data_IF_165059290616
#
_entry.id   IF_165059290616
#
_cell.length_a   1.000
_cell.length_b   1.000
_cell.length_c   1.000
_cell.angle_alpha   90.00
_cell.angle_beta   90.00
_cell.angle_gamma   90.00
#
_symmetry.space_group_name_H-M   'P 1'
#
loop_
_entity.id
_entity.type
_entity.pdbx_description
1 polymer ?
#
# COMPACT_ATOMS: atom_id res chain seq x y z
N UNK A 1 -26.84 123.89 -78.63
CA UNK A 1 -28.31 125.26 -78.23
C UNK A 1 -29.58 123.72 -78.72
N UNK A 2 -29.61 123.29 -78.24
CA UNK A 2 -31.11 122.25 -78.87
C UNK A 2 -32.71 123.32 -77.84
N UNK A 3 -33.09 123.50 -79.06
CA UNK A 3 -34.73 124.15 -78.96
C UNK A 3 -35.40 123.68 -77.50
N UNK A 4 -35.09 124.44 -76.29
CA UNK A 4 -36.27 124.39 -75.38
C UNK A 4 -37.98 124.48 -75.83
N UNK A 5 -38.23 123.68 -75.91
CA UNK A 5 -39.80 123.22 -76.78
C UNK A 5 -40.53 122.49 -75.58
N UNK A 6 -40.46 123.02 -74.49
CA UNK A 6 -41.65 122.59 -72.90
C UNK A 6 -40.99 123.99 -72.36
N UNK A 7 -42.28 124.48 -71.67
CA UNK A 7 -42.85 126.04 -70.87
C UNK A 7 -41.83 125.93 -69.47
N UNK A 8 -41.34 124.65 -69.12
CA UNK A 8 -40.84 124.72 -67.91
C UNK A 8 -39.92 123.12 -67.77
N UNK A 9 -38.51 123.85 -67.62
CA UNK A 9 -37.32 122.60 -67.33
C UNK A 9 -37.11 122.68 -65.97
N UNK A 10 -37.40 121.41 -65.49
CA UNK A 10 -37.25 121.18 -64.20
C UNK A 10 -35.59 120.74 -64.12
N UNK A 11 -34.36 121.46 -63.58
CA UNK A 11 -33.32 120.58 -63.45
C UNK A 11 -33.14 119.44 -62.22
N UNK A 12 -32.64 118.65 -63.01
CA UNK A 12 -32.23 117.30 -61.96
C UNK A 12 -32.00 117.66 -60.34
N UNK A 13 -31.31 118.48 -60.25
CA UNK A 13 -30.62 118.98 -59.10
C UNK A 13 -31.70 119.37 -57.85
N UNK A 14 -32.60 120.12 -58.73
CA UNK A 14 -33.34 120.73 -57.69
C UNK A 14 -34.74 119.86 -57.57
N UNK A 15 -34.74 118.56 -58.66
CA UNK A 15 -36.04 118.12 -58.73
C UNK A 15 -36.76 117.64 -57.40
N UNK A 16 -35.48 116.69 -56.47
CA UNK A 16 -35.71 116.34 -55.27
C UNK A 16 -36.50 117.61 -53.89
N UNK A 17 -36.17 118.50 -53.79
CA UNK A 17 -37.04 119.92 -53.59
C UNK A 17 -37.89 120.42 -53.84
N UNK A 18 -38.18 120.17 -55.70
CA UNK A 18 -39.55 120.50 -55.69
C UNK A 18 -40.58 119.19 -55.96
N UNK A 19 -40.50 117.89 -55.71
CA UNK A 19 -41.46 116.96 -55.46
C UNK A 19 -41.53 116.28 -54.13
N UNK A 20 -40.93 117.36 -53.03
CA UNK A 20 -40.71 117.42 -51.85
C UNK A 20 -41.75 118.02 -51.20
N UNK A 21 -41.73 119.49 -51.93
CA UNK A 21 -42.27 120.51 -51.30
C UNK A 21 -43.51 120.97 -52.19
N UNK A 22 -44.80 121.04 -51.54
CA UNK A 22 -45.97 120.79 -52.11
C UNK A 22 -45.90 122.67 -52.51
N UNK A 23 -44.99 123.45 -51.57
CA UNK A 23 -44.73 125.00 -51.92
C UNK A 23 -44.46 125.36 -53.20
N UNK A 24 -43.42 124.10 -53.71
CA UNK A 24 -42.54 124.40 -54.91
C UNK A 24 -43.07 124.35 -56.29
N UNK A 25 -43.99 122.99 -56.20
CA UNK A 25 -44.64 122.71 -57.60
C UNK A 25 -45.77 124.05 -57.79
N UNK A 26 -46.51 124.53 -56.86
CA UNK A 26 -47.66 125.32 -57.07
C UNK A 26 -46.98 127.03 -57.47
N UNK A 27 -45.55 126.98 -57.89
CA UNK A 27 -45.16 128.17 -58.61
C UNK A 27 -45.29 127.74 -60.15
N UNK A 28 -44.40 126.86 -59.59
CA UNK A 28 -44.13 126.30 -61.34
C UNK A 28 -45.56 125.92 -62.13
N UNK A 29 -46.91 125.19 -61.59
CA UNK A 29 -48.15 125.04 -62.44
C UNK A 29 -48.38 126.44 -62.64
N UNK A 30 -48.73 127.61 -61.67
CA UNK A 30 -49.11 128.76 -61.34
C UNK A 30 -48.11 129.31 -62.74
N UNK A 31 -46.95 129.41 -63.39
CA UNK A 31 -46.04 129.91 -64.36
C UNK A 31 -46.79 129.09 -65.95
N UNK A 32 -46.86 127.79 -65.79
CA UNK A 32 -47.89 126.90 -67.18
C UNK A 32 -49.03 127.90 -67.28
N UNK A 33 -49.72 127.91 -66.08
CA UNK A 33 -51.25 128.63 -66.06
C UNK A 33 -51.30 130.34 -66.65
N UNK A 34 -50.50 130.69 -65.92
CA UNK A 34 -50.31 132.23 -66.16
C UNK A 34 -50.15 132.55 -67.85
N UNK A 35 -48.81 131.57 -68.78
CA UNK A 35 -48.48 131.37 -70.03
C UNK A 35 -49.57 130.90 -71.04
N UNK A 36 -50.50 130.09 -70.21
CA UNK A 36 -51.32 129.21 -71.06
C UNK A 36 -52.70 129.72 -71.23
N UNK A 37 -53.10 131.46 -70.34
CA UNK A 37 -54.54 131.65 -70.15
C UNK A 37 -53.89 133.12 -70.95
N UNK A 38 -52.73 133.63 -70.93
CA UNK A 38 -52.21 134.68 -71.52
C UNK A 38 -52.54 134.85 -72.96
N UNK A 39 -52.45 134.09 -73.53
CA UNK A 39 -53.01 133.60 -75.29
C UNK A 39 -54.47 134.13 -75.13
N UNK A 40 -54.68 135.02 -75.35
CA UNK A 40 -56.21 135.58 -75.94
C UNK A 40 -56.33 135.43 -77.62
N UNK A 41 -57.09 134.09 -77.88
CA UNK A 41 -57.08 133.76 -79.16
C UNK A 41 -58.04 133.95 -80.00
N UNK A 42 -58.43 134.50 -81.55
CA UNK A 42 -59.68 134.69 -81.93
C UNK A 42 -60.09 133.11 -82.91
N UNK A 43 -60.98 132.85 -81.79
CA UNK A 43 -61.25 131.59 -82.69
C UNK A 43 -62.15 131.58 -83.87
N UNK A 44 -62.51 132.17 -84.55
CA UNK A 44 -62.77 132.28 -85.88
C UNK A 44 -62.36 132.28 -86.77
N UNK A 45 -60.76 132.54 -86.43
CA UNK A 45 -59.75 132.41 -87.51
C UNK A 45 -58.97 130.66 -87.13
N UNK A 46 -58.56 130.33 -88.19
CA UNK A 46 -58.33 128.92 -88.46
C UNK A 46 -56.23 129.11 -87.72
N UNK A 47 -56.06 130.06 -88.13
CA UNK A 47 -54.76 130.43 -86.99
C UNK A 47 -54.67 130.47 -85.51
N UNK A 48 -56.02 131.23 -84.81
CA UNK A 48 -56.25 131.37 -83.92
C UNK A 48 -56.49 130.04 -83.27
N UNK A 49 -57.17 129.19 -83.73
CA UNK A 49 -57.73 127.61 -83.83
C UNK A 49 -55.94 127.01 -83.34
N UNK A 50 -55.34 126.79 -84.58
CA UNK A 50 -54.08 126.26 -84.32
C UNK A 50 -53.11 126.68 -83.54
N UNK A 51 -53.32 127.94 -83.07
CA UNK A 51 -52.55 128.38 -81.27
C UNK A 51 -53.18 128.22 -80.40
N UNK A 52 -54.71 127.65 -80.30
CA UNK A 52 -54.58 127.07 -79.34
C UNK A 52 -54.72 125.54 -79.13
N UNK A 53 -54.36 124.93 -80.11
CA UNK A 53 -54.19 123.05 -80.10
C UNK A 53 -52.79 123.49 -79.77
N UNK A 54 -51.88 123.98 -80.42
CA UNK A 54 -50.35 124.29 -80.01
C UNK A 54 -49.91 124.49 -78.84
N UNK A 55 -50.77 125.50 -77.94
CA UNK A 55 -50.74 125.64 -76.98
C UNK A 55 -51.56 124.62 -75.78
N UNK A 56 -52.67 123.67 -75.97
CA UNK A 56 -52.42 123.01 -75.18
C UNK A 56 -51.74 121.43 -75.31
N UNK A 57 -51.21 121.70 -76.27
CA UNK A 57 -50.14 120.26 -76.95
C UNK A 57 -48.85 120.49 -75.65
N UNK A 58 -48.20 121.86 -75.25
CA UNK A 58 -47.32 122.16 -74.70
C UNK A 58 -47.58 122.09 -73.34
N UNK A 59 -48.61 122.38 -72.83
CA UNK A 59 -48.93 121.79 -71.29
C UNK A 59 -49.55 120.58 -71.42
N UNK A 60 -50.03 119.79 -72.15
CA UNK A 60 -49.88 118.12 -72.35
C UNK A 60 -48.01 118.05 -71.90
N UNK A 61 -47.31 118.04 -73.15
CA UNK A 61 -45.91 117.86 -72.70
C UNK A 61 -45.11 118.08 -71.67
N UNK A 62 -45.29 119.46 -71.02
CA UNK A 62 -45.22 119.75 -69.39
C UNK A 62 -45.48 119.09 -68.51
N UNK A 63 -46.38 118.67 -68.77
CA UNK A 63 -47.38 117.61 -67.68
C UNK A 63 -46.55 116.20 -67.82
N UNK A 64 -46.24 115.94 -68.94
CA UNK A 64 -45.87 114.43 -69.12
C UNK A 64 -44.35 114.75 -68.69
N UNK A 65 -43.61 115.56 -69.14
CA UNK A 65 -42.36 116.30 -68.33
C UNK A 65 -42.17 115.94 -66.58
N UNK A 66 -43.00 116.56 -66.49
CA UNK A 66 -43.34 116.60 -64.58
C UNK A 66 -43.90 115.25 -64.06
N UNK A 67 -44.12 114.30 -65.08
CA UNK A 67 -44.90 113.14 -64.49
C UNK A 67 -43.09 112.28 -64.28
N UNK A 68 -42.59 111.77 -65.55
CA UNK A 68 -41.60 111.22 -65.65
C UNK A 68 -40.44 111.45 -64.79
N UNK A 69 -39.85 112.96 -64.34
CA UNK A 69 -39.11 113.25 -63.96
C UNK A 69 -39.72 113.26 -61.99
N UNK A 70 -40.98 112.83 -61.47
CA UNK A 70 -40.62 112.46 -60.21
C UNK A 70 -40.75 111.17 -60.51
N UNK A 71 -41.49 110.04 -61.62
CA UNK A 71 -40.29 108.27 -62.17
C UNK A 71 -39.59 108.22 -61.88
N UNK A 72 -38.30 108.87 -62.35
CA UNK A 72 -37.00 108.90 -62.86
C UNK A 72 -37.03 108.85 -61.37
N UNK A 73 -36.80 110.37 -60.29
CA UNK A 73 -36.31 110.51 -58.88
C UNK A 73 -36.79 108.88 -58.07
N UNK A 74 -38.02 109.12 -58.16
CA UNK A 74 -38.73 107.69 -57.45
C UNK A 74 -37.76 106.58 -57.67
N UNK A 75 -37.46 106.08 -58.77
CA UNK A 75 -37.08 105.10 -59.09
C UNK A 75 -35.09 104.89 -58.70
N UNK A 76 -34.29 106.12 -58.68
CA UNK A 76 -33.04 106.68 -58.19
C UNK A 76 -32.89 106.30 -56.82
N UNK A 77 -33.77 106.69 -55.45
CA UNK A 77 -34.46 106.82 -54.20
C UNK A 77 -34.52 105.12 -53.97
N UNK A 78 -35.22 104.75 -54.99
CA UNK A 78 -36.02 103.18 -54.71
C UNK A 78 -34.38 102.41 -54.72
N UNK A 79 -33.34 102.68 -55.64
CA UNK A 79 -32.33 101.79 -56.24
C UNK A 79 -31.37 102.10 -55.04
N UNK A 80 -31.34 102.97 -54.04
CA UNK A 80 -30.06 103.49 -52.75
C UNK A 80 -30.44 102.57 -51.45
N UNK A 81 -31.42 102.30 -51.33
CA UNK A 81 -31.16 101.00 -50.30
C UNK A 81 -30.84 99.59 -50.67
N UNK A 82 -30.88 99.73 -51.80
CA UNK A 82 -30.65 98.09 -52.60
C UNK A 82 -28.90 98.35 -52.56
N UNK A 83 -28.43 99.38 -53.30
CA UNK A 83 -26.61 99.76 -52.98
C UNK A 83 -26.18 99.78 -51.20
N UNK A 84 -26.91 100.52 -50.51
CA UNK A 84 -26.77 100.18 -49.14
C UNK A 84 -26.39 99.38 -48.52
N UNK A 85 -27.01 97.96 -48.86
CA UNK A 85 -27.47 96.88 -48.14
C UNK A 85 -26.25 95.72 -48.77
N UNK A 86 -25.99 95.93 -50.02
CA UNK A 86 -24.79 95.57 -50.64
C UNK A 86 -23.78 95.88 -49.87
N UNK A 87 -23.38 97.34 -49.99
CA UNK A 87 -22.09 97.49 -49.18
C UNK A 87 -22.52 97.39 -47.37
N UNK A 88 -23.08 97.19 -47.04
CA UNK A 88 -23.12 96.65 -45.55
C UNK A 88 -22.91 94.72 -45.72
N UNK A 89 -23.56 94.09 -46.54
CA UNK A 89 -22.62 92.88 -46.81
C UNK A 89 -21.38 92.72 -47.02
N UNK A 90 -20.34 93.44 -47.86
CA UNK A 90 -19.42 93.35 -48.25
C UNK A 90 -18.73 93.91 -46.93
N UNK A 91 -19.17 94.98 -46.21
CA UNK A 91 -18.26 95.36 -45.42
C UNK A 91 -18.52 94.08 -44.05
N UNK A 92 -19.67 93.28 -43.90
CA UNK A 92 -19.50 92.43 -42.83
C UNK A 92 -19.07 91.07 -43.18
N UNK A 93 -18.49 90.94 -44.68
CA UNK A 93 -17.90 89.48 -45.15
C UNK A 93 -16.58 89.98 -45.27
N UNK A 94 -16.05 91.29 -45.31
CA UNK A 94 -14.52 91.76 -45.05
C UNK A 94 -14.50 91.73 -43.87
N UNK A 95 -14.99 92.22 -43.08
CA UNK A 95 -14.40 92.29 -41.68
C UNK A 95 -14.33 91.14 -40.80
N UNK A 96 -15.32 90.11 -41.12
CA UNK A 96 -15.64 88.60 -40.32
C UNK A 96 -14.25 87.95 -41.22
N UNK A 97 -13.76 87.89 -41.88
CA UNK A 97 -12.83 87.66 -43.05
C UNK A 97 -11.37 88.20 -42.01
N UNK A 98 -11.72 88.96 -42.11
CA UNK A 98 -10.46 89.96 -41.64
C UNK A 98 -10.13 89.38 -39.88
N UNK A 99 -11.49 89.59 -39.36
CA UNK A 99 -10.93 88.59 -37.75
C UNK A 99 -10.55 87.43 -38.08
N UNK A 100 -11.20 86.52 -38.65
CA UNK A 100 -10.80 85.31 -38.70
C UNK A 100 -8.98 85.02 -39.25
N UNK A 101 -8.75 85.83 -40.05
CA UNK A 101 -7.49 85.72 -40.51
C UNK A 101 -6.80 86.68 -39.11
N UNK A 102 -6.89 87.57 -38.71
CA UNK A 102 -6.18 88.06 -37.50
C UNK A 102 -6.61 86.86 -36.64
N UNK A 103 -7.10 86.45 -36.03
CA UNK A 103 -7.01 85.41 -35.30
C UNK A 103 -6.29 83.94 -35.50
N UNK A 104 -6.01 83.75 -36.83
CA UNK A 104 -5.65 82.46 -37.04
C UNK A 104 -4.50 82.07 -36.31
N UNK A 105 -3.35 82.80 -36.43
CA UNK A 105 -1.86 82.87 -35.64
C UNK A 105 -2.47 82.58 -34.39
N UNK A 106 -3.41 82.93 -33.52
CA UNK A 106 -3.68 82.54 -32.06
C UNK A 106 -4.34 81.16 -32.14
N UNK A 107 -4.78 80.51 -32.71
CA UNK A 107 -5.06 79.50 -33.43
C UNK A 107 -4.74 78.47 -33.42
N UNK A 108 -3.88 78.56 -34.63
CA UNK A 108 -2.62 78.00 -34.95
C UNK A 108 -1.50 77.85 -34.03
N UNK A 109 -1.18 78.87 -32.83
CA UNK A 109 -0.28 78.19 -31.74
C UNK A 109 -0.67 77.62 -30.73
N UNK A 110 -2.33 77.34 -30.18
CA UNK A 110 -3.16 76.90 -29.43
C UNK A 110 -2.96 75.72 -29.69
N UNK A 111 -3.67 75.40 -31.44
CA UNK A 111 -3.68 73.78 -31.37
C UNK A 111 -1.99 73.53 -31.48
N UNK A 112 -1.01 73.78 -31.87
CA UNK A 112 0.61 73.46 -31.54
C UNK A 112 1.07 73.45 -29.97
N UNK A 113 0.63 74.25 -29.24
CA UNK A 113 0.62 74.03 -27.79
C UNK A 113 -0.23 72.77 -27.19
N UNK A 114 -1.28 72.25 -27.82
CA UNK A 114 -2.17 70.66 -27.38
C UNK A 114 -1.23 70.14 -28.15
N UNK A 115 -0.67 70.41 -28.93
CA UNK A 115 0.22 68.97 -29.20
C UNK A 115 0.99 68.74 -28.78
N UNK A 116 2.20 69.74 -28.62
CA UNK A 116 2.86 69.49 -27.48
C UNK A 116 3.03 69.10 -26.64
N UNK A 117 1.85 69.43 -25.78
CA UNK A 117 1.18 68.70 -24.69
C UNK A 117 0.78 67.70 -24.50
N UNK A 118 0.17 67.00 -25.88
CA UNK A 118 -0.16 65.58 -25.85
C UNK A 118 1.26 65.30 -26.03
N UNK A 119 2.54 65.54 -26.56
CA UNK A 119 3.53 64.76 -26.98
C UNK A 119 4.71 64.54 -25.49
N UNK A 120 4.58 65.59 -25.21
CA UNK A 120 5.07 65.78 -24.02
C UNK A 120 4.51 64.70 -23.15
N UNK A 121 2.76 64.52 -22.66
CA UNK A 121 2.51 63.42 -21.66
C UNK A 121 2.92 61.85 -22.46
N UNK A 122 2.87 61.79 -23.79
CA UNK A 122 3.41 60.11 -24.35
C UNK A 122 4.72 60.39 -24.49
N UNK A 123 5.53 61.07 -24.19
CA UNK A 123 6.84 61.05 -23.85
C UNK A 123 6.96 61.00 -22.49
N UNK A 124 6.36 61.34 -21.64
CA UNK A 124 6.60 61.46 -20.36
C UNK A 124 6.12 59.67 -19.72
N UNK A 125 4.94 59.27 -20.37
CA UNK A 125 4.58 57.96 -20.00
C UNK A 125 5.62 56.76 -21.32
N UNK A 126 6.07 57.27 -22.26
CA UNK A 126 6.79 56.46 -22.57
C UNK A 126 8.31 56.10 -21.39
N UNK A 127 8.56 57.19 -21.27
CA UNK A 127 10.14 57.32 -19.98
C UNK A 127 9.58 56.51 -18.86
N UNK A 128 8.67 56.50 -18.40
CA UNK A 128 8.19 55.65 -17.29
C UNK A 128 8.13 54.14 -17.06
N UNK A 129 7.61 53.77 -18.36
CA UNK A 129 7.61 52.89 -19.24
C UNK A 129 9.17 52.45 -19.32
N UNK A 130 10.16 52.78 -19.65
CA UNK A 130 11.47 52.49 -20.05
C UNK A 130 12.14 52.18 -18.39
N UNK A 131 11.92 52.95 -17.37
CA UNK A 131 12.38 52.73 -16.24
C UNK A 131 11.53 51.38 -15.83
N UNK A 132 10.39 51.54 -15.75
CA UNK A 132 9.49 49.94 -14.85
C UNK A 132 10.08 49.04 -16.28
N UNK A 133 10.42 48.84 -17.35
CA UNK A 133 11.22 47.64 -18.24
C UNK A 133 13.00 47.34 -17.47
N UNK A 134 13.54 48.82 -17.21
CA UNK A 134 14.86 48.38 -16.94
C UNK A 134 14.71 47.75 -15.26
N UNK A 135 14.03 48.15 -14.36
CA UNK A 135 13.64 47.43 -13.15
C UNK A 135 13.45 46.23 -13.37
N UNK A 136 12.76 45.72 -13.97
CA UNK A 136 11.92 44.64 -14.05
C UNK A 136 12.86 43.49 -15.08
N UNK A 137 14.18 44.35 -15.83
CA UNK A 137 15.45 43.34 -16.09
C UNK A 137 16.67 43.39 -15.08
N UNK A 138 16.28 44.04 -14.34
CA UNK A 138 17.38 43.80 -13.14
C UNK A 138 17.03 43.22 -12.05
N UNK A 139 15.67 42.75 -11.81
CA UNK A 139 14.75 41.98 -11.25
C UNK A 139 15.08 40.31 -11.83
N UNK A 140 15.23 40.39 -13.00
CA UNK A 140 15.06 39.14 -14.16
C UNK A 140 16.60 38.43 -13.82
N UNK A 141 17.61 39.36 -14.17
CA UNK A 141 18.70 39.30 -13.73
C UNK A 141 19.38 38.87 -12.60
N UNK A 142 19.18 39.20 -11.38
CA UNK A 142 19.08 39.06 -9.74
C UNK A 142 18.56 37.87 -9.32
N UNK A 143 17.47 37.34 -10.19
CA UNK A 143 17.05 36.07 -9.68
C UNK A 143 17.56 34.90 -10.59
N UNK A 144 17.72 34.62 -11.57
CA UNK A 144 18.65 34.43 -12.41
C UNK A 144 19.88 33.83 -11.93
N UNK A 145 20.24 34.61 -11.17
CA UNK A 145 21.53 34.76 -10.27
C UNK A 145 21.63 33.83 -9.11
N UNK A 146 20.52 34.10 -8.51
CA UNK A 146 20.28 33.37 -7.58
C UNK A 146 19.77 32.11 -7.29
N UNK A 147 18.99 31.54 -8.26
CA UNK A 147 18.35 30.48 -9.05
C UNK A 147 19.86 29.74 -9.58
N UNK A 148 20.29 30.42 -10.16
CA UNK A 148 22.00 29.68 -10.53
C UNK A 148 22.74 29.08 -9.28
N UNK A 149 23.19 30.41 -8.05
CA UNK A 149 23.70 29.89 -6.82
C UNK A 149 23.08 28.57 -6.32
N UNK A 150 21.52 28.65 -5.94
CA UNK A 150 20.98 27.69 -5.16
C UNK A 150 21.23 26.32 -6.29
N UNK A 151 20.96 26.15 -7.52
CA UNK A 151 21.31 25.16 -8.24
C UNK A 151 22.88 24.51 -7.78
N UNK A 152 23.49 25.46 -7.96
CA UNK A 152 25.02 25.02 -7.77
C UNK A 152 25.17 24.36 -6.09
N UNK A 153 24.56 24.91 -5.53
CA UNK A 153 24.37 24.21 -3.96
C UNK A 153 23.67 23.03 -3.52
N UNK A 154 22.60 23.18 -4.72
CA UNK A 154 21.85 21.63 -4.58
C UNK A 154 22.52 20.63 -5.02
N UNK A 155 23.77 21.26 -6.33
CA UNK A 155 24.47 19.84 -7.12
C UNK A 155 25.15 19.42 -5.99
N UNK A 156 25.65 20.64 -5.29
CA UNK A 156 27.12 19.63 -4.33
C UNK A 156 26.30 19.41 -3.34
N UNK A 157 25.61 19.96 -2.70
CA UNK A 157 24.63 18.86 -1.68
C UNK A 157 24.12 17.24 -2.34
N UNK A 158 24.11 17.09 -3.30
CA UNK A 158 23.30 15.82 -4.19
C UNK A 158 24.71 14.96 -4.62
N UNK A 159 25.84 15.95 -4.40
CA UNK A 159 27.10 14.66 -4.78
C UNK A 159 27.74 14.16 -3.67
N UNK A 160 27.77 15.31 -2.01
CA UNK A 160 28.14 15.00 -1.13
C UNK A 160 26.91 13.49 -0.49
N UNK A 161 25.47 13.74 -0.64
CA UNK A 161 24.56 12.74 -0.23
C UNK A 161 25.00 11.88 -1.06
N UNK A 162 25.28 11.39 -2.39
CA UNK A 162 25.74 10.35 -3.07
C UNK A 162 26.99 9.99 -2.76
N UNK A 163 28.05 10.40 -2.40
CA UNK A 163 29.14 10.07 -1.80
C UNK A 163 28.60 9.35 -0.23
N UNK A 164 27.94 10.26 0.69
CA UNK A 164 27.67 9.37 1.99
C UNK A 164 26.97 8.32 1.66
N UNK A 165 26.08 8.01 0.74
CA UNK A 165 25.32 6.90 0.09
C UNK A 165 26.20 5.18 -0.37
N UNK A 166 27.62 5.76 -0.83
CA UNK A 166 28.37 5.21 -1.27
C UNK A 166 29.29 4.72 -0.25
N UNK A 167 29.70 5.30 0.88
CA UNK A 167 30.65 5.40 1.64
C UNK A 167 29.28 3.96 2.44
N UNK A 168 28.57 4.43 2.99
CA UNK A 168 27.50 3.55 3.83
C UNK A 168 27.21 2.46 3.21
N UNK A 169 27.40 2.37 1.79
CA UNK A 169 27.31 0.89 1.00
C UNK A 169 28.33 0.02 1.55
N UNK A 170 29.74 0.80 1.37
CA UNK A 170 30.70 0.42 1.15
C UNK A 170 31.03 0.08 2.56
N UNK A 171 30.90 0.21 4.04
CA UNK A 171 30.63 -0.40 5.35
C UNK A 171 29.70 -1.28 5.60
N UNK A 172 28.80 -1.12 4.76
CA UNK A 172 27.29 -1.99 5.27
C UNK A 172 28.08 -3.53 4.50
N UNK A 173 28.83 -3.39 3.21
CA UNK A 173 29.35 -4.21 2.69
C UNK A 173 30.60 -4.91 3.13
N UNK A 174 31.24 -3.75 3.86
CA UNK A 174 32.49 -4.88 5.15
C UNK A 174 31.93 -5.67 5.86
N UNK A 175 30.84 -5.03 6.93
CA UNK A 175 30.26 -5.53 8.07
C UNK A 175 29.37 -6.84 7.67
N UNK A 176 28.87 -7.28 6.18
CA UNK A 176 28.53 -8.30 5.89
C UNK A 176 29.66 -9.15 5.47
N UNK A 177 30.23 -9.01 4.88
CA UNK A 177 32.25 -9.71 4.89
C UNK A 177 32.46 -10.24 6.13
N UNK A 178 32.44 -9.44 6.74
CA UNK A 178 33.13 -9.48 8.07
C UNK A 178 32.06 -10.54 9.10
N UNK A 179 30.65 -10.16 8.98
CA UNK A 179 29.74 -11.31 9.83
C UNK A 179 29.60 -12.83 9.20
N UNK A 180 29.62 -12.72 7.79
CA UNK A 180 29.95 -13.75 6.86
C UNK A 180 31.11 -14.92 7.11
N UNK A 181 32.20 -14.08 7.21
CA UNK A 181 33.98 -14.84 8.00
C UNK A 181 33.72 -15.14 8.92
N UNK A 182 32.69 -14.29 10.13
CA UNK A 182 32.61 -14.79 11.54
C UNK A 182 31.63 -16.04 11.30
N UNK A 183 30.47 -15.89 10.67
CA UNK A 183 29.63 -16.98 10.61
C UNK A 183 30.57 -18.21 10.05
N UNK A 184 31.36 -18.33 8.87
CA UNK A 184 31.89 -19.70 8.28
C UNK A 184 33.00 -19.98 8.89
N UNK A 185 33.74 -18.92 10.14
CA UNK A 185 34.57 -19.65 11.64
C UNK A 185 34.21 -20.01 12.41
N UNK A 186 32.66 -19.60 12.60
CA UNK A 186 32.14 -20.50 14.03
C UNK A 186 31.19 -21.77 13.44
N UNK A 187 30.86 -21.99 12.16
CA UNK A 187 30.95 -23.08 11.32
C UNK A 187 31.79 -23.83 11.65
N UNK A 188 32.85 -23.56 10.54
CA UNK A 188 34.07 -24.31 11.08
C UNK A 188 34.16 -25.12 12.05
N UNK A 189 34.41 -24.00 13.15
CA UNK A 189 34.46 -24.37 14.54
C UNK A 189 33.19 -25.69 15.11
N UNK A 190 31.86 -25.11 14.76
CA UNK A 190 31.01 -26.14 15.15
C UNK A 190 31.28 -27.36 14.87
N UNK A 191 31.59 -27.47 13.14
CA UNK A 191 31.39 -28.46 12.47
C UNK A 191 32.98 -29.69 13.23
N UNK A 192 33.94 -28.68 13.55
CA UNK A 192 35.18 -29.48 14.34
C UNK A 192 35.26 -29.89 15.65
N UNK A 193 33.99 -29.56 16.33
CA UNK A 193 33.34 -29.79 17.46
C UNK A 193 32.81 -31.17 17.64
N UNK A 194 31.42 -30.94 16.39
CA UNK A 194 31.14 -32.17 16.07
C UNK A 194 31.45 -33.32 15.50
N UNK A 195 32.71 -33.17 15.01
CA UNK A 195 33.45 -34.20 14.09
C UNK A 195 34.30 -34.67 15.70
N UNK A 196 34.41 -33.97 16.71
CA UNK A 196 35.82 -34.29 17.90
C UNK A 196 34.54 -35.12 18.63
N UNK A 197 33.39 -34.46 18.61
CA UNK A 197 32.12 -34.91 19.56
C UNK A 197 32.04 -36.43 18.81
N UNK A 198 31.72 -36.57 17.47
CA UNK A 198 31.42 -38.04 16.67
C UNK A 198 32.74 -39.04 16.94
N UNK A 199 34.09 -38.36 17.13
CA UNK A 199 35.00 -39.55 17.31
C UNK A 199 35.13 -39.93 18.75
N UNK A 200 34.91 -39.15 19.78
CA UNK A 200 34.74 -39.32 21.28
C UNK A 200 33.09 -40.44 21.18
N UNK A 201 32.36 -40.66 20.57
CA UNK A 201 31.40 -41.61 20.69
C UNK A 201 31.55 -42.29 20.41
N UNK A 202 32.40 -42.64 18.57
CA UNK A 202 32.57 -43.62 18.17
C UNK A 202 33.83 -44.22 19.10
N UNK A 203 34.73 -43.79 19.21
CA UNK A 203 35.65 -44.40 20.19
C UNK A 203 35.00 -44.57 21.69
N UNK A 204 33.69 -44.15 22.14
CA UNK A 204 32.95 -45.01 23.64
C UNK A 204 32.52 -45.98 22.84
N UNK A 205 31.82 -46.22 21.90
CA UNK A 205 31.37 -47.08 21.26
C UNK A 205 32.42 -48.33 21.10
N UNK A 206 32.98 -48.30 20.42
CA UNK A 206 34.23 -48.98 20.15
C UNK A 206 34.73 -49.02 21.25
N UNK A 207 34.93 -48.87 22.50
CA UNK A 207 35.27 -49.05 23.76
C UNK A 207 34.27 -50.17 24.53
N UNK A 208 33.01 -49.72 24.44
CA UNK A 208 31.78 -50.60 25.32
C UNK A 208 31.86 -51.54 24.26
N UNK A 209 32.03 -51.72 22.83
CA UNK A 209 31.81 -52.87 22.08
C UNK A 209 33.20 -53.87 22.65
N UNK A 210 34.20 -53.38 22.64
CA UNK A 210 35.27 -54.19 23.25
C UNK A 210 35.00 -54.30 24.55
N UNK A 211 34.42 -53.69 25.36
CA UNK A 211 33.89 -53.89 26.78
C UNK A 211 32.78 -55.15 27.07
N UNK A 212 32.17 -55.34 26.57
CA UNK A 212 31.35 -56.20 25.98
C UNK A 212 31.43 -57.75 25.55
N UNK A 213 32.07 -57.20 24.41
CA UNK A 213 33.79 -58.43 23.83
C UNK A 213 34.09 -59.29 24.86
N UNK A 214 34.71 -58.30 25.79
CA UNK A 214 35.41 -58.98 26.77
C UNK A 214 34.58 -59.38 27.63
N UNK A 215 33.11 -58.50 28.33
CA UNK A 215 32.54 -59.85 28.91
C UNK A 215 31.57 -60.57 29.24
N UNK A 216 31.46 -60.58 27.51
CA UNK A 216 30.80 -61.88 26.91
C UNK A 216 32.39 -62.94 26.87
N UNK A 217 33.09 -63.14 26.73
CA UNK A 217 33.95 -63.38 26.85
C UNK A 217 34.82 -63.90 28.52
N UNK A 218 34.65 -63.62 29.34
CA UNK A 218 34.53 -63.43 30.48
C UNK A 218 33.44 -64.50 30.81
N UNK A 219 32.25 -63.56 30.70
CA UNK A 219 30.85 -64.89 31.32
C UNK A 219 31.35 -66.38 30.58
N UNK A 220 31.78 -66.65 29.23
CA UNK A 220 31.89 -67.82 29.02
C UNK A 220 33.16 -68.46 29.48
N UNK A 221 34.28 -67.65 29.55
CA UNK A 221 35.12 -68.56 30.47
C UNK A 221 34.37 -69.28 32.13
N UNK A 222 33.96 -67.82 32.82
CA UNK A 222 33.24 -68.16 33.59
C UNK A 222 32.31 -69.49 33.90
N UNK A 223 31.23 -69.50 32.85
CA UNK A 223 30.20 -70.71 32.31
C UNK A 223 31.63 -71.80 32.16
N UNK A 224 32.33 -71.74 31.34
CA UNK A 224 33.22 -72.97 30.94
C UNK A 224 33.93 -73.19 31.98
N UNK A 225 33.96 -72.32 33.25
CA UNK A 225 34.53 -72.93 34.49
C UNK A 225 33.81 -73.17 35.12
N UNK A 226 32.72 -73.14 35.40
CA UNK A 226 31.55 -73.36 36.59
C UNK A 226 31.27 -74.82 35.82
N UNK A 227 30.93 -74.48 34.36
CA UNK A 227 30.52 -76.27 33.99
C UNK A 227 31.89 -77.44 34.05
N UNK A 228 33.18 -76.89 33.92
CA UNK A 228 34.66 -77.73 34.38
C UNK A 228 34.19 -78.06 35.93
N UNK A 229 33.98 -77.02 37.06
CA UNK A 229 34.03 -77.05 38.01
C UNK A 229 32.18 -78.06 38.69
N UNK A 230 31.43 -78.27 37.86
CA UNK A 230 30.21 -78.91 37.89
C UNK A 230 30.77 -80.15 37.60
N UNK A 231 31.19 -80.26 36.42
CA UNK A 231 31.62 -81.65 35.84
C UNK A 231 32.49 -82.12 36.54
N UNK A 232 33.27 -81.85 37.39
CA UNK A 232 34.41 -82.41 38.44
C UNK A 232 34.11 -82.57 39.62
N UNK A 233 32.71 -81.61 40.37
CA UNK A 233 31.75 -82.11 41.25
C UNK A 233 30.45 -83.10 40.69
N UNK A 234 30.85 -83.04 40.26
CA UNK A 234 29.69 -84.71 39.58
C UNK A 234 30.53 -85.55 39.54
N UNK A 235 31.24 -85.49 38.84
CA UNK A 235 32.79 -86.61 38.89
C UNK A 235 33.13 -87.16 39.78
N UNK A 236 33.36 -85.86 40.69
CA UNK A 236 33.55 -86.62 42.45
C UNK A 236 32.57 -87.12 43.03
N UNK A 237 31.33 -86.54 43.20
CA UNK A 237 29.98 -87.09 43.63
C UNK A 237 29.47 -88.59 42.82
N UNK A 238 30.00 -88.33 41.34
CA UNK A 238 29.94 -89.97 40.98
C UNK A 238 30.70 -91.26 41.59
N UNK A 239 32.37 -90.50 41.86
CA UNK A 239 33.28 -91.75 42.06
C UNK A 239 32.85 -91.71 43.82
N UNK A 240 32.04 -90.78 44.40
CA UNK A 240 31.97 -90.60 46.25
C UNK A 240 30.55 -92.12 46.01
N UNK A 241 29.92 -91.82 44.98
CA UNK A 241 28.81 -92.64 45.11
C UNK A 241 29.10 -93.86 44.32
N UNK A 242 29.98 -94.10 43.62
CA UNK A 242 30.46 -95.54 43.32
C UNK A 242 31.26 -96.33 44.51
N UNK A 243 32.31 -95.29 44.90
CA UNK A 243 32.66 -95.89 46.11
C UNK A 243 31.59 -95.95 47.64
N UNK A 244 30.73 -95.08 47.56
CA UNK A 244 29.35 -95.62 48.77
C UNK A 244 28.49 -96.56 47.84
N UNK A 245 28.70 -96.36 46.71
CA UNK A 245 27.81 -97.77 46.44
C UNK A 245 28.59 -99.60 46.19
N UNK A 246 29.88 -99.35 46.14
CA UNK A 246 30.97 -100.44 46.19
C UNK A 246 30.80 -100.91 47.87
N UNK A 247 31.03 -99.82 49.05
CA UNK A 247 31.04 -100.23 50.23
C UNK A 247 29.92 -100.54 50.49
N UNK A 248 28.71 -100.26 50.61
CA UNK A 248 26.85 -100.56 50.62
C UNK A 248 26.77 -102.18 49.71
N UNK A 249 27.24 -101.94 48.30
CA UNK A 249 26.98 -103.63 47.73
C UNK A 249 28.25 -104.63 48.79
N UNK A 250 29.26 -104.39 49.38
CA UNK A 250 30.26 -105.38 50.40
C UNK A 250 29.35 -105.52 51.43
N UNK A 251 28.75 -104.05 51.96
CA UNK A 251 28.12 -105.13 53.28
C UNK A 251 26.90 -105.40 52.85
N UNK A 252 25.92 -105.16 51.89
CA UNK A 252 24.85 -106.15 51.24
C UNK A 252 25.11 -107.68 51.24
N UNK A 253 26.19 -108.01 50.90
CA UNK A 253 27.01 -108.83 50.30
C UNK A 253 27.04 -109.56 51.77
N UNK A 254 27.73 -109.14 52.85
CA UNK A 254 28.42 -109.25 53.86
C UNK A 254 27.18 -109.87 54.55
N UNK A 255 25.75 -109.06 54.68
CA UNK A 255 24.34 -109.56 55.79
C UNK A 255 23.79 -110.45 54.82
N UNK A 256 23.68 -110.44 53.61
CA UNK A 256 23.32 -111.72 52.94
C UNK A 256 24.06 -112.95 52.91
N UNK A 257 25.08 -113.31 52.91
CA UNK A 257 25.85 -114.64 53.62
C UNK A 257 25.69 -114.86 55.20
N UNK A 258 25.28 -113.76 56.08
CA UNK A 258 25.14 -113.93 57.44
C UNK A 258 23.54 -114.54 57.66
N UNK A 259 22.62 -113.61 56.86
CA UNK A 259 21.33 -114.21 56.74
C UNK A 259 21.28 -115.63 56.20
N UNK A 260 22.07 -116.04 55.05
CA UNK A 260 21.67 -117.44 54.69
C UNK A 260 22.44 -118.49 55.58
N UNK A 261 23.18 -118.02 56.67
CA UNK A 261 23.50 -119.25 57.62
C UNK A 261 22.29 -119.37 58.84
N UNK A 262 22.17 -118.34 58.66
CA UNK A 262 20.81 -118.14 60.25
C UNK A 262 19.74 -119.27 59.64
N UNK A 263 19.31 -119.06 58.19
CA UNK A 263 18.05 -119.87 57.66
C UNK A 263 18.70 -121.28 57.95
N UNK A 264 19.79 -121.62 57.56
CA UNK A 264 20.18 -122.87 57.49
C UNK A 264 20.18 -123.76 58.76
N UNK A 265 20.54 -122.96 60.10
CA UNK A 265 20.44 -123.87 61.17
C UNK A 265 19.13 -123.85 61.64
N UNK A 266 18.37 -123.16 61.49
CA UNK A 266 17.00 -123.23 61.94
C UNK A 266 16.55 -124.58 61.18
N UNK A 267 16.72 -124.91 59.74
CA UNK A 267 15.98 -126.08 59.72
C UNK A 267 16.56 -127.53 60.23
N UNK A 268 17.54 -127.52 60.33
CA UNK A 268 18.23 -128.78 61.34
C UNK A 268 18.02 -128.78 62.52
N UNK A 269 17.02 -127.65 63.34
CA UNK A 269 17.08 -128.20 65.00
C UNK A 269 15.07 -128.27 64.81
N UNK A 270 14.42 -128.08 63.58
CA UNK A 270 13.36 -128.56 63.46
C UNK A 270 12.64 -129.95 63.37
N UNK A 271 13.71 -130.51 62.87
CA UNK A 271 13.76 -132.28 62.16
C UNK A 271 13.96 -132.83 63.48
N UNK A 272 14.99 -132.14 64.64
CA UNK A 272 15.13 -133.38 65.90
C UNK A 272 14.12 -133.29 67.26
N UNK A 273 13.31 -132.15 66.98
CA UNK A 273 12.16 -132.29 67.65
C UNK A 273 11.01 -133.20 67.66
N UNK A 274 10.97 -133.93 66.36
CA UNK A 274 9.44 -134.94 65.90
C UNK A 274 10.39 -136.05 66.72
N UNK A 275 11.47 -136.52 67.06
CA UNK A 275 11.57 -137.71 67.88
C UNK A 275 11.44 -137.62 68.99
N UNK A 276 11.48 -136.63 69.71
CA UNK A 276 11.18 -136.50 71.25
C UNK A 276 9.57 -137.60 71.73
N UNK A 277 8.58 -137.35 71.02
CA UNK A 277 7.46 -137.76 71.30
C UNK A 277 7.17 -139.56 71.56
N UNK A 278 7.76 -140.41 70.12
CA UNK A 278 7.16 -141.81 70.61
C UNK A 278 7.92 -142.35 71.57
N UNK A 279 8.74 -141.97 71.80
CA UNK A 279 9.55 -142.54 73.37
C UNK A 279 8.74 -142.84 74.50
N UNK A 280 7.93 -141.42 75.10
CA UNK A 280 7.38 -141.16 76.39
C UNK A 280 5.85 -142.25 76.17
N UNK A 281 5.36 -141.80 75.07
CA UNK A 281 3.99 -142.65 75.06
C UNK A 281 3.93 -144.12 75.52
N UNK A 282 5.15 -145.04 75.03
CA UNK A 282 5.49 -146.44 75.14
C UNK A 282 5.77 -146.39 76.45
N UNK A 283 6.36 -145.65 77.89
CA UNK A 283 6.71 -146.10 78.54
C UNK A 283 5.30 -145.91 79.52
N UNK A 284 4.56 -144.98 79.41
CA UNK A 284 3.53 -144.26 80.38
C UNK A 284 2.38 -145.62 80.67
N UNK A 285 1.81 -146.26 79.30
CA UNK A 285 1.27 -147.43 79.33
C UNK A 285 1.60 -148.75 79.60
N UNK A 286 3.28 -149.41 79.58
CA UNK A 286 3.49 -150.30 80.52
C UNK A 286 3.71 -149.92 81.57
N UNK A 287 3.18 -148.56 82.45
CA UNK A 287 3.47 -148.52 83.89
C UNK A 287 2.00 -148.84 84.79
N UNK A 288 0.88 -148.14 83.69
CA UNK A 288 0.15 -148.48 84.18
C UNK A 288 -1.01 -150.03 84.12
N UNK A 289 -0.48 -150.94 83.03
CA UNK A 289 -0.70 -152.10 83.56
C UNK A 289 -0.21 -153.13 84.40
N UNK A 290 1.04 -152.91 84.79
CA UNK A 290 1.74 -152.96 85.91
C UNK A 290 1.01 -152.50 87.01
N UNK A 291 0.90 -151.42 87.15
CA UNK A 291 -0.17 -151.39 88.34
C UNK A 291 -1.38 -151.50 88.88
N UNK A 292 -2.58 -151.84 87.70
CA UNK A 292 -3.84 -152.37 87.57
C UNK A 292 -3.76 -153.66 87.89
N UNK A 293 -2.35 -154.51 87.90
CA UNK A 293 -2.21 -155.84 87.87
C UNK A 293 -1.77 -156.13 89.19
N UNK A 294 -1.16 -155.28 89.90
CA UNK A 294 -0.75 -155.13 91.29
C UNK A 294 -1.76 -155.10 92.14
N UNK A 295 -2.87 -153.84 91.68
CA UNK A 295 -3.87 -153.53 92.84
C UNK A 295 -5.32 -154.84 92.45
N UNK A 296 -5.17 -155.26 91.82
CA UNK A 296 -6.46 -156.10 92.16
C UNK A 296 -6.20 -157.73 91.98
N UNK A 297 -5.16 -158.22 92.47
CA UNK A 297 -4.35 -159.25 92.59
C UNK A 297 -3.40 -159.15 93.17
N UNK A 298 -2.91 -160.51 94.26
CA UNK A 298 -2.06 -160.57 94.96
C UNK A 298 -0.97 -161.36 94.27
N UNK A 299 -1.19 -161.16 93.26
CA UNK A 299 0.58 -161.27 92.90
C UNK A 299 1.96 -159.76 92.97
N UNK A 300 2.91 -160.71 92.99
CA UNK A 300 4.11 -159.34 93.16
C UNK A 300 4.57 -158.98 91.99
N UNK A 301 4.87 -157.29 91.67
CA UNK A 301 5.27 -156.95 90.78
C UNK A 301 6.52 -157.53 89.46
N UNK A 302 7.13 -158.53 90.21
CA UNK A 302 7.94 -159.01 89.13
C UNK A 302 7.49 -160.18 88.05
N UNK A 303 5.98 -160.83 89.05
CA UNK A 303 5.28 -162.00 88.40
C UNK A 303 4.14 -160.58 87.36
N UNK A 304 3.75 -159.57 87.49
CA UNK A 304 2.73 -158.81 86.92
C UNK A 304 3.43 -158.57 85.64
N UNK A 305 5.11 -158.22 86.04
CA UNK A 305 6.04 -157.94 84.70
C UNK A 305 6.26 -159.08 83.57
N UNK A 306 6.07 -160.34 84.06
CA UNK A 306 5.94 -161.38 83.19
C UNK A 306 4.84 -161.59 82.94
N UNK A 307 3.92 -161.24 83.17
CA UNK A 307 2.21 -161.59 82.72
C UNK A 307 2.23 -160.22 81.64
N UNK A 308 3.03 -159.04 81.83
CA UNK A 308 2.63 -157.94 80.88
C UNK A 308 3.85 -158.35 79.75
N UNK A 309 4.68 -159.26 79.92
CA UNK A 309 5.52 -159.46 78.63
C UNK A 309 4.97 -160.53 77.75
N UNK A 310 4.26 -161.69 78.68
CA UNK A 310 3.24 -162.92 78.40
C UNK A 310 2.00 -162.43 77.26
N UNK A 311 1.47 -160.73 78.00
CA UNK A 311 0.64 -160.53 77.09
C UNK A 311 1.25 -159.63 75.71
N UNK A 312 2.28 -159.25 75.77
CA UNK A 312 3.00 -158.25 74.82
C UNK A 312 3.33 -159.42 73.23
N UNK A 313 3.75 -160.60 74.12
CA UNK A 313 4.22 -161.65 73.01
C UNK A 313 2.91 -162.26 72.62
N UNK A 314 1.86 -162.04 72.72
CA UNK A 314 0.82 -162.93 72.51
C UNK A 314 0.31 -164.00 72.84
N UNK A 315 1.23 -164.50 73.89
CA UNK A 315 1.22 -165.89 74.03
C UNK A 315 -0.44 -166.34 74.84
N UNK A 316 -1.09 -165.05 75.32
CA UNK A 316 -2.34 -165.56 76.20
C UNK A 316 -3.52 -165.36 75.38
N UNK A 317 -4.75 -166.43 74.99
CA UNK A 317 -5.79 -166.62 74.21
C UNK A 317 -6.69 -165.77 74.82
N UNK A 318 -7.65 -165.11 74.56
CA UNK A 318 -8.89 -164.48 74.80
C UNK A 318 -8.36 -163.62 76.19
N UNK A 319 -7.94 -162.64 76.33
CA UNK A 319 -7.61 -161.43 77.36
C UNK A 319 -8.94 -160.98 77.74
N UNK A 320 -9.80 -161.18 77.52
CA UNK A 320 -11.35 -160.61 77.70
C UNK A 320 -12.58 -161.81 77.88
N UNK A 321 -12.66 -162.02 78.92
CA UNK A 321 -13.40 -163.29 79.09
C UNK A 321 -14.98 -163.01 80.06
N UNK A 322 -15.68 -162.79 79.91
CA UNK A 322 -17.32 -162.28 80.05
C UNK A 322 -17.83 -164.03 80.52
N UNK A 323 -18.49 -164.43 81.79
CA UNK A 323 -19.37 -165.30 81.84
C UNK A 323 -20.91 -164.89 81.51
#
# INVERSE_FOLDING_TARGET
>A
MSEVTDLVVIEKQNAMAVFTTKEQLDPIIEAIEKEARSLVPDVSTKKGRDAIASMAHKVARSKTYIDNAGKDLVAELKALPKQIDESRRIVRERLDALKDEVRRPLTEWEAEQERIKAEEAMNALHAEALEMNIKFDQELAAKFEADHEMALLMNENFDRDREEQRHQAEQAQRERDEQLKQEAAEQARRDAEAKHKAEIEAAARREAEEKARAELAERQRIEAEQRAAREKQEAEARAEREKAAAVEAERLKAKQAEAARLAEEKRIADEKAKREADVKHRKAVGTEIVNALTANTSISRDQAIEVLKALMDGLVPRTQINY
#
